data_IF_780552890629
#
_entry.id   IF_780552890629
#
_cell.length_a   1.000
_cell.length_b   1.000
_cell.length_c   1.000
_cell.angle_alpha   90.00
_cell.angle_beta   90.00
_cell.angle_gamma   90.00
#
_symmetry.space_group_name_H-M   'P 1'
#
loop_
_entity.id
_entity.type
_entity.pdbx_description
1 polymer ?
#
# COMPACT_ATOMS: atom_id res chain seq x y z
N UNK A 1 1.39 3.01 -10.71
CA UNK A 1 1.29 3.31 -9.30
C UNK A 1 0.83 4.20 -8.58
N UNK A 2 -0.16 4.10 -8.12
CA UNK A 2 -0.57 5.81 -7.65
C UNK A 2 -0.17 5.86 -6.21
N UNK A 3 -0.15 7.41 -5.73
CA UNK A 3 0.16 7.63 -4.45
C UNK A 3 -0.77 6.91 -3.20
N UNK A 4 0.27 5.89 -2.50
CA UNK A 4 -0.26 6.04 -1.20
C UNK A 4 0.48 7.09 -0.37
N UNK A 5 -0.64 7.71 0.26
CA UNK A 5 -0.20 9.01 1.23
C UNK A 5 0.14 7.90 2.61
N UNK A 6 1.20 7.58 2.46
CA UNK A 6 2.24 6.55 3.95
C UNK A 6 1.94 7.65 5.23
N UNK A 7 1.72 8.89 5.05
CA UNK A 7 1.57 10.06 5.82
C UNK A 7 0.47 10.00 6.94
N UNK A 8 -0.60 9.06 6.43
CA UNK A 8 -1.80 9.26 6.90
C UNK A 8 -2.21 7.66 7.24
N UNK A 9 -1.48 7.11 8.64
CA UNK A 9 -2.19 6.06 8.60
C UNK A 9 -2.16 6.20 10.42
N UNK A 10 -3.06 5.85 10.88
CA UNK A 10 -3.83 5.76 12.25
C UNK A 10 -3.50 6.76 12.91
N UNK A 11 -3.48 7.87 12.87
CA UNK A 11 -2.27 8.88 14.02
C UNK A 11 -0.74 9.26 13.40
N UNK A 12 -0.28 7.79 12.99
CA UNK A 12 1.13 7.81 12.88
C UNK A 12 1.30 8.38 11.67
N UNK A 13 2.59 9.61 11.80
CA UNK A 13 3.18 10.41 10.70
C UNK A 13 4.36 9.78 10.10
N UNK A 14 4.23 9.41 8.90
CA UNK A 14 5.37 8.56 8.12
C UNK A 14 6.31 10.42 7.80
N UNK A 15 7.64 9.94 8.33
CA UNK A 15 8.48 11.16 8.26
C UNK A 15 9.34 10.56 7.62
N UNK A 16 10.11 11.18 6.32
CA UNK A 16 11.26 11.25 5.52
C UNK A 16 12.05 11.60 6.19
N UNK A 17 12.93 10.84 6.62
CA UNK A 17 14.43 11.45 7.11
C UNK A 17 15.45 11.14 6.57
N UNK A 18 16.05 11.78 5.71
CA UNK A 18 17.32 12.16 4.91
C UNK A 18 18.35 11.45 5.59
N UNK A 19 18.63 10.22 5.44
CA UNK A 19 20.45 9.84 6.00
C UNK A 19 21.61 10.66 4.94
N UNK A 20 21.29 11.82 4.45
CA UNK A 20 22.30 12.32 4.08
C UNK A 20 23.45 13.52 4.50
N UNK A 21 22.89 13.53 5.96
CA UNK A 21 23.87 14.09 7.16
C UNK A 21 24.49 13.04 7.70
N UNK A 22 24.54 11.96 8.20
CA UNK A 22 25.31 11.06 8.66
C UNK A 22 26.66 10.89 8.22
N UNK A 23 27.54 11.03 9.07
CA UNK A 23 29.00 11.08 8.87
C UNK A 23 29.13 9.43 8.28
N UNK A 24 28.71 8.12 8.90
CA UNK A 24 29.00 6.87 8.87
C UNK A 24 27.52 6.18 9.22
N UNK A 25 26.83 5.78 8.13
CA UNK A 25 25.27 4.79 8.80
C UNK A 25 25.56 3.61 9.35
N UNK A 26 26.93 3.30 9.36
CA UNK A 26 27.50 1.81 9.77
C UNK A 26 28.73 2.33 10.87
N UNK A 27 28.85 3.20 11.08
CA UNK A 27 30.15 3.28 12.32
C UNK A 27 29.81 3.27 13.73
N UNK A 28 30.67 3.05 14.52
CA UNK A 28 29.82 3.16 16.31
C UNK A 28 29.29 4.22 16.29
N UNK A 29 29.41 5.23 16.15
CA UNK A 29 28.40 6.60 16.54
C UNK A 29 27.39 6.24 15.50
N UNK A 30 27.02 5.69 14.33
CA UNK A 30 26.49 5.79 13.21
C UNK A 30 24.45 6.02 13.62
N UNK A 31 24.48 4.89 14.80
CA UNK A 31 22.94 4.63 15.30
C UNK A 31 22.69 6.26 16.17
N UNK A 32 23.95 6.97 16.80
CA UNK A 32 23.14 8.41 17.62
C UNK A 32 22.84 9.05 16.56
N UNK A 33 23.97 9.79 15.82
CA UNK A 33 23.55 10.40 14.28
C UNK A 33 22.24 10.16 13.72
N UNK A 34 21.73 8.65 13.99
CA UNK A 34 20.42 8.65 12.90
C UNK A 34 19.37 8.21 13.90
N UNK A 35 19.40 8.50 15.23
CA UNK A 35 18.37 8.86 16.76
C UNK A 35 18.32 10.21 16.54
N UNK A 36 18.95 11.16 16.41
CA UNK A 36 18.76 12.54 16.37
C UNK A 36 18.25 13.46 15.11
N UNK A 37 18.35 12.33 13.76
CA UNK A 37 18.01 12.93 12.79
C UNK A 37 16.65 12.33 12.63
N UNK A 38 16.37 11.12 13.27
CA UNK A 38 14.70 10.33 13.49
C UNK A 38 13.86 11.64 14.43
N UNK A 39 15.06 11.96 15.34
CA UNK A 39 13.84 13.23 16.24
C UNK A 39 13.71 14.59 15.51
N UNK A 40 14.87 15.22 15.08
CA UNK A 40 14.28 16.22 14.52
C UNK A 40 13.24 16.35 13.37
N UNK A 41 13.59 15.17 12.50
CA UNK A 41 12.52 14.87 11.48
C UNK A 41 10.65 15.10 12.05
N UNK A 42 11.00 14.08 13.07
CA UNK A 42 9.77 14.33 14.16
C UNK A 42 8.96 15.06 14.20
N UNK A 43 9.91 16.25 15.04
CA UNK A 43 9.58 17.34 15.63
C UNK A 43 8.75 18.75 13.97
N UNK A 44 9.55 18.43 13.13
CA UNK A 44 9.19 18.93 11.68
C UNK A 44 7.49 18.81 11.14
N UNK A 45 7.31 17.45 11.32
CA UNK A 45 6.08 16.61 10.68
C UNK A 45 4.91 17.60 11.66
N UNK A 46 5.35 17.17 13.35
CA UNK A 46 4.30 17.52 14.27
C UNK A 46 3.99 19.36 13.99
N UNK A 47 4.80 19.97 13.72
CA UNK A 47 4.52 21.41 13.47
C UNK A 47 3.88 21.70 11.86
N UNK A 48 4.66 20.00 11.35
CA UNK A 48 3.48 20.93 9.67
C UNK A 48 1.85 19.92 9.34
N UNK A 49 1.58 19.07 10.28
CA UNK A 49 0.44 18.50 10.64
C UNK A 49 -0.49 19.12 11.27
N UNK A 50 0.39 20.46 12.11
CA UNK A 50 -0.26 21.40 12.58
C UNK A 50 -1.03 22.65 11.62
N UNK A 51 -0.35 22.49 10.82
CA UNK A 51 -0.58 23.96 10.15
C UNK A 51 -1.85 23.19 8.49
N UNK A 52 -1.46 21.79 8.42
CA UNK A 52 -2.46 21.48 7.46
C UNK A 52 -3.65 21.11 7.59
N UNK A 53 -4.35 20.81 9.11
CA UNK A 53 -5.16 20.57 9.90
C UNK A 53 -6.59 21.66 9.46
N UNK A 54 -5.47 23.44 9.57
CA UNK A 54 -6.45 24.65 9.41
C UNK A 54 -6.92 24.92 7.97
N UNK A 55 -6.43 24.37 6.74
CA UNK A 55 -6.48 24.05 5.05
C UNK A 55 -7.72 23.21 4.55
N UNK A 56 -7.76 22.14 5.17
CA UNK A 56 -8.59 20.93 4.42
C UNK A 56 -10.13 21.64 4.79
N UNK A 57 -10.41 22.35 4.40
CA UNK A 57 -12.34 22.56 4.91
C UNK A 57 -12.95 22.86 2.62
N UNK A 58 -11.62 21.99 2.01
CA UNK A 58 -12.72 21.97 0.27
C UNK A 58 -12.60 20.64 0.32
N UNK A 59 -13.40 19.72 -0.10
CA UNK A 59 -13.62 18.04 -0.39
C UNK A 59 -14.46 18.10 -2.31
N UNK A 60 -13.98 17.80 -3.21
CA UNK A 60 -14.47 17.36 -3.86
C UNK A 60 -13.90 16.76 -5.58
N UNK A 61 -11.81 17.25 -5.60
CA UNK A 61 -11.45 16.35 -6.48
C UNK A 61 -10.30 15.98 -5.71
N UNK A 62 -10.00 14.71 -5.49
CA UNK A 62 -8.78 13.81 -5.61
C UNK A 62 -7.92 13.62 -6.61
N UNK A 63 -6.81 14.06 -6.22
CA UNK A 63 -5.66 14.74 -7.30
C UNK A 63 -5.18 13.93 -7.72
N UNK A 64 -4.71 13.71 -9.18
CA UNK A 64 -4.05 12.54 -10.28
C UNK A 64 -2.38 12.73 -9.88
N UNK A 65 -2.13 11.17 -10.23
CA UNK A 65 -0.95 10.65 -9.63
C UNK A 65 -0.07 11.83 -9.85
N UNK A 66 1.10 11.89 -8.86
CA UNK A 66 2.44 12.86 -8.97
C UNK A 66 3.46 11.78 -9.00
N UNK A 67 4.21 10.95 -10.09
CA UNK A 67 5.63 9.79 -9.75
C UNK A 67 6.44 11.22 -8.99
N UNK A 68 6.78 10.59 -8.15
CA UNK A 68 7.86 11.02 -7.39
C UNK A 68 9.23 11.48 -8.26
N UNK A 69 9.13 10.56 -9.75
CA UNK A 69 10.51 10.90 -10.77
C UNK A 69 9.90 12.43 -11.24
N UNK A 70 9.01 12.79 -11.29
CA UNK A 70 8.19 14.10 -11.72
C UNK A 70 9.30 15.42 -10.99
N UNK A 71 9.59 14.98 -9.98
CA UNK A 71 10.21 16.11 -9.11
C UNK A 71 12.12 16.38 -9.71
N UNK A 72 12.58 17.37 -10.29
CA UNK A 72 13.52 17.21 -10.44
C UNK A 72 14.72 16.99 -9.87
N UNK A 73 16.14 16.41 -10.53
CA UNK A 73 16.61 16.68 -9.80
C UNK A 73 17.46 15.88 -8.54
N UNK A 74 17.01 14.93 -8.00
CA UNK A 74 17.24 14.01 -6.58
C UNK A 74 17.82 12.81 -6.89
N UNK A 75 19.30 12.53 -7.02
CA UNK A 75 19.99 11.18 -7.22
C UNK A 75 19.54 10.09 -6.27
N UNK A 76 18.87 10.83 -5.01
CA UNK A 76 18.64 9.71 -3.95
C UNK A 76 17.02 9.56 -4.25
N UNK A 77 16.03 10.06 -5.26
CA UNK A 77 15.13 9.63 -5.46
C UNK A 77 15.24 8.06 -6.36
N UNK A 78 14.27 6.51 -5.77
CA UNK A 78 14.43 5.96 -6.73
C UNK A 78 12.93 5.71 -6.92
N UNK A 79 12.56 4.57 -8.10
CA UNK A 79 11.36 4.03 -8.35
C UNK A 79 11.76 2.63 -8.30
N UNK A 80 10.30 1.86 -7.67
CA UNK A 80 10.47 0.70 -7.92
C UNK A 80 9.15 0.41 -8.59
N UNK A 81 9.01 -0.43 -9.53
CA UNK A 81 7.97 -0.72 -10.38
C UNK A 81 7.78 -2.07 -11.14
N UNK A 82 6.57 -2.44 -11.22
CA UNK A 82 6.15 -3.49 -11.61
C UNK A 82 4.94 -3.80 -12.13
N UNK A 83 5.12 -5.07 -12.83
CA UNK A 83 3.42 -5.22 -13.81
C UNK A 83 2.99 -6.35 -13.23
N UNK A 84 3.06 -6.36 -11.99
CA UNK A 84 1.79 -7.57 -11.20
C UNK A 84 0.46 -6.71 -10.91
N UNK A 85 0.45 -5.44 -10.47
CA UNK A 85 -0.64 -4.59 -10.12
C UNK A 85 -1.49 -3.80 -11.30
N UNK A 86 -0.30 -3.44 -12.33
CA UNK A 86 -1.14 -2.51 -13.24
C UNK A 86 -1.78 -3.28 -14.64
N UNK A 87 -1.12 -4.07 -15.01
CA UNK A 87 -1.29 -5.30 -16.15
C UNK A 87 -1.42 -6.77 -15.88
N UNK A 88 -1.70 -6.75 -14.65
CA UNK A 88 -2.39 -8.18 -13.52
C UNK A 88 -1.70 -9.17 -14.19
N UNK A 89 -0.12 -8.70 -14.58
CA UNK A 89 1.31 -9.34 -14.83
C UNK A 89 1.70 -10.03 -13.48
N UNK A 90 0.80 -11.03 -12.50
CA UNK A 90 1.39 -11.54 -11.61
C UNK A 90 2.71 -12.52 -11.89
N UNK A 91 2.25 -13.16 -12.74
CA UNK A 91 2.72 -14.77 -12.98
C UNK A 91 4.04 -13.93 -14.02
N UNK A 92 4.34 -13.12 -14.56
CA UNK A 92 5.67 -12.60 -15.18
C UNK A 92 7.06 -12.70 -14.44
N UNK A 93 6.66 -12.34 -13.00
CA UNK A 93 7.56 -11.69 -12.16
C UNK A 93 8.60 -10.69 -12.31
N UNK A 94 8.61 -9.37 -13.47
CA UNK A 94 9.36 -8.63 -13.83
C UNK A 94 8.74 -7.21 -13.06
N UNK A 95 10.26 -6.75 -12.35
CA UNK A 95 9.95 -6.01 -11.89
C UNK A 95 10.90 -4.56 -12.15
N UNK A 96 11.06 -3.28 -11.87
CA UNK A 96 11.99 -2.24 -12.51
C UNK A 96 12.84 -1.49 -11.35
N UNK A 97 13.90 -1.08 -11.20
CA UNK A 97 14.31 -0.36 -10.77
C UNK A 97 14.71 0.75 -11.45
N UNK A 98 14.21 2.08 -11.30
CA UNK A 98 14.62 3.40 -12.04
C UNK A 98 15.05 4.34 -10.85
N UNK A 99 16.17 4.60 -11.76
CA UNK A 99 17.64 5.31 -10.44
C UNK A 99 18.31 6.24 -11.24
N UNK A 100 18.48 7.43 -10.98
CA UNK A 100 19.34 8.39 -11.35
C UNK A 100 20.68 8.12 -11.12
N UNK A 101 20.88 7.47 -10.32
CA UNK A 101 21.99 7.46 -9.46
C UNK A 101 22.47 6.16 -9.82
N UNK A 102 23.95 6.30 -10.29
CA UNK A 102 24.73 5.28 -11.26
C UNK A 102 25.14 4.27 -10.26
N UNK A 103 25.76 4.65 -8.80
CA UNK A 103 26.42 3.52 -8.00
C UNK A 103 25.41 2.67 -7.56
N UNK A 104 23.97 2.93 -7.17
CA UNK A 104 22.36 2.50 -7.08
C UNK A 104 22.80 1.42 -7.86
N UNK A 105 22.55 2.05 -9.30
CA UNK A 105 22.35 1.11 -10.70
C UNK A 105 23.80 -0.45 -10.80
N UNK A 106 24.61 0.03 -10.63
CA UNK A 106 25.94 -0.42 -10.43
C UNK A 106 25.51 -2.05 -9.28
N UNK A 107 25.36 -1.44 -7.93
CA UNK A 107 25.11 -2.48 -6.83
C UNK A 107 23.94 -2.99 -7.08
N UNK A 108 22.68 -2.30 -7.78
CA UNK A 108 21.46 -3.30 -8.14
C UNK A 108 22.01 -4.08 -8.90
N UNK A 109 22.60 -4.16 -10.15
CA UNK A 109 23.15 -4.77 -11.02
C UNK A 109 23.84 -6.19 -10.73
N UNK A 110 24.61 -5.86 -9.59
CA UNK A 110 25.03 -7.38 -8.91
C UNK A 110 24.05 -7.84 -7.92
N UNK A 111 23.43 -7.22 -7.37
CA UNK A 111 22.29 -8.40 -6.74
C UNK A 111 21.60 -8.76 -7.05
N UNK A 112 20.90 -8.36 -8.33
CA UNK A 112 19.72 -9.18 -9.28
C UNK A 112 20.15 -10.24 -10.31
N UNK A 113 21.48 -10.62 -9.82
CA UNK A 113 22.30 -11.49 -10.28
C UNK A 113 21.43 -13.22 -10.18
N UNK A 114 21.14 -13.31 -8.30
CA UNK A 114 20.24 -14.10 -8.18
C UNK A 114 18.04 -14.19 -8.08
N UNK A 115 18.51 -13.55 -8.82
CA UNK A 115 16.59 -12.98 -9.18
C UNK A 115 16.39 -12.94 -11.33
N UNK A 116 17.35 -13.46 -11.64
CA UNK A 116 17.29 -13.38 -13.17
C UNK A 116 15.92 -13.83 -13.70
N UNK A 117 15.02 -13.25 -14.83
CA UNK A 117 13.77 -13.30 -15.39
C UNK A 117 14.34 -14.74 -16.55
N UNK A 118 12.79 -15.14 -16.90
CA UNK A 118 12.85 -15.98 -17.80
C UNK A 118 12.97 -15.43 -19.41
N UNK A 119 14.12 -15.27 -20.16
CA UNK A 119 14.11 -14.69 -21.52
C UNK A 119 13.08 -15.05 -22.03
N UNK A 120 11.96 -15.66 -21.62
CA UNK A 120 10.74 -15.71 -22.34
C UNK A 120 9.56 -14.08 -21.60
N UNK A 121 9.76 -14.16 -20.51
CA UNK A 121 9.39 -13.17 -19.76
C UNK A 121 10.07 -11.93 -20.17
N UNK A 122 11.39 -11.51 -20.58
CA UNK A 122 12.44 -10.55 -20.87
C UNK A 122 11.72 -10.19 -22.15
N UNK A 123 11.83 -11.07 -23.41
CA UNK A 123 11.07 -10.67 -24.79
C UNK A 123 10.16 -10.43 -25.00
N UNK A 124 8.70 -11.07 -24.17
CA UNK A 124 7.09 -10.38 -24.35
C UNK A 124 7.08 -9.28 -23.70
N UNK A 125 7.57 -8.91 -21.90
CA UNK A 125 7.60 -7.80 -21.48
C UNK A 125 8.08 -6.70 -22.62
N UNK A 126 9.59 -6.67 -22.79
CA UNK A 126 10.22 -5.97 -24.05
C UNK A 126 9.24 -5.75 -25.52
N UNK A 127 9.08 -7.12 -25.99
CA UNK A 127 7.87 -6.34 -27.38
C UNK A 127 6.85 -5.29 -27.08
N UNK A 128 6.01 -5.79 -25.52
CA UNK A 128 4.60 -5.58 -25.03
C UNK A 128 4.83 -3.99 -25.02
N UNK A 129 5.98 -3.50 -23.97
CA UNK A 129 6.31 -2.20 -23.57
C UNK A 129 6.68 -1.37 -25.03
N UNK A 130 7.51 -1.72 -25.75
CA UNK A 130 7.71 -1.34 -27.14
C UNK A 130 6.49 -0.74 -27.92
N UNK A 131 5.00 -1.05 -27.85
CA UNK A 131 3.77 -0.78 -28.15
C UNK A 131 3.23 0.17 -27.50
N UNK A 132 3.40 0.89 -27.40
CA UNK A 132 3.11 2.31 -26.31
C UNK A 132 1.38 2.52 -26.85
N UNK A 133 1.06 2.10 -27.93
CA UNK A 133 -0.26 2.45 -28.55
C UNK A 133 -1.55 1.54 -27.84
N UNK A 134 -0.92 0.36 -27.69
CA UNK A 134 -1.37 -1.46 -27.53
C UNK A 134 -1.47 -1.23 -25.61
N UNK A 135 -0.51 -0.34 -25.17
CA UNK A 135 -0.44 -0.25 -23.52
C UNK A 135 -1.35 1.00 -23.49
N UNK A 136 -1.79 1.89 -24.05
CA UNK A 136 -2.10 3.17 -23.98
C UNK A 136 -3.64 2.44 -24.14
N UNK A 137 -4.26 1.99 -24.84
CA UNK A 137 -5.75 1.20 -25.28
C UNK A 137 -6.13 0.36 -24.33
N UNK A 138 -5.05 -0.06 -23.61
CA UNK A 138 -5.49 -1.42 -22.68
C UNK A 138 -5.96 -0.45 -21.34
N UNK A 139 -4.96 0.52 -21.06
CA UNK A 139 -5.17 1.30 -19.75
C UNK A 139 -5.62 2.15 -20.05
N UNK A 140 -6.87 3.03 -21.20
CA UNK A 140 -7.90 3.54 -21.50
C UNK A 140 -9.16 2.85 -21.32
N UNK A 141 -9.15 1.29 -21.27
CA UNK A 141 -10.40 0.05 -21.01
C UNK A 141 -10.14 0.26 -19.70
N UNK A 142 -9.08 -0.34 -19.28
CA UNK A 142 -8.99 -0.64 -17.90
C UNK A 142 -9.48 -0.13 -16.37
N UNK A 143 -8.76 1.45 -17.08
CA UNK A 143 -9.37 2.59 -15.81
C UNK A 143 -10.63 2.90 -15.65
N UNK A 144 -11.35 3.01 -16.44
CA UNK A 144 -13.07 3.32 -16.47
C UNK A 144 -13.60 1.93 -15.61
N UNK A 145 -13.42 0.68 -16.00
CA UNK A 145 -14.11 -0.16 -15.42
C UNK A 145 -12.97 -0.60 -14.44
N UNK A 146 -12.46 -0.19 -13.54
CA UNK A 146 -12.06 -0.46 -12.32
C UNK A 146 -12.26 0.91 -11.98
N UNK A 147 -12.37 2.19 -12.05
CA UNK A 147 -13.57 3.18 -11.58
C UNK A 147 -14.86 2.67 -10.98
N UNK A 148 -15.81 2.14 -12.19
CA UNK A 148 -16.61 1.77 -12.14
C UNK A 148 -16.78 0.62 -11.19
N UNK A 149 -16.26 -1.03 -10.98
CA UNK A 149 -16.35 -1.64 -10.16
C UNK A 149 -16.25 -1.04 -8.78
N UNK A 150 -15.26 -0.10 -8.72
CA UNK A 150 -14.73 0.93 -7.06
C UNK A 150 -16.23 1.60 -6.66
N UNK A 151 -16.52 2.04 -7.87
CA UNK A 151 -17.91 2.89 -6.81
C UNK A 151 -19.06 1.99 -6.78
N UNK A 152 -19.15 0.52 -8.31
CA UNK A 152 -20.09 -0.27 -7.26
C UNK A 152 -20.19 -0.89 -5.66
N UNK A 153 -18.49 -1.40 -5.63
CA UNK A 153 -18.03 -1.78 -4.85
C UNK A 153 -18.55 -1.01 -2.89
N UNK A 154 -18.21 0.36 -3.63
CA UNK A 154 -18.07 1.65 -2.31
C UNK A 154 -19.99 1.83 -2.12
N UNK A 155 -20.80 1.85 -2.99
CA UNK A 155 -22.19 1.99 -3.05
C UNK A 155 -22.87 1.25 -1.61
N UNK A 156 -22.51 -0.37 -2.09
CA UNK A 156 -22.37 -1.38 -1.68
C UNK A 156 -22.20 -1.32 0.13
N UNK A 157 -21.12 -0.87 0.33
CA UNK A 157 -20.15 -1.08 1.62
C UNK A 157 -21.01 0.59 2.30
N UNK A 158 -21.29 1.36 1.35
CA UNK A 158 -22.35 2.38 2.06
C UNK A 158 -23.64 2.20 2.06
N UNK A 159 -24.09 1.47 1.93
CA UNK A 159 -25.52 0.95 2.26
C UNK A 159 -26.00 -0.16 3.32
N UNK A 160 -24.89 -1.03 3.41
CA UNK A 160 -24.69 -1.64 4.54
C UNK A 160 -23.83 -0.56 6.01
N UNK A 161 -23.92 0.60 5.91
CA UNK A 161 -23.54 1.40 6.73
C UNK A 161 -22.24 1.00 7.38
N UNK A 162 -21.44 0.12 6.98
CA UNK A 162 -19.59 -0.18 6.73
C UNK A 162 -19.14 1.31 6.63
N UNK A 163 -17.83 1.28 7.33
CA UNK A 163 -16.84 2.63 7.01
C UNK A 163 -16.07 2.18 6.17
N UNK A 164 -15.42 3.07 5.27
CA UNK A 164 -14.07 2.93 4.68
C UNK A 164 -13.70 4.29 4.14
N UNK A 165 -12.16 3.65 3.72
CA UNK A 165 -11.59 5.07 3.16
C UNK A 165 -11.51 5.28 1.53
N UNK A 166 -11.94 6.23 1.03
CA UNK A 166 -12.34 7.03 0.06
C UNK A 166 -10.60 6.55 -1.01
N UNK A 167 -10.89 5.71 -2.26
CA UNK A 167 -9.75 6.00 -2.70
C UNK A 167 -9.87 6.40 -3.84
N UNK A 168 -9.06 6.54 -4.79
CA UNK A 168 -8.65 7.02 -6.07
C UNK A 168 -7.69 5.90 -6.85
N UNK A 169 -7.26 4.89 -6.38
CA UNK A 169 -6.13 4.30 -6.98
C UNK A 169 -6.30 2.44 -6.32
N UNK A 170 -6.03 1.81 -6.97
CA UNK A 170 -5.61 0.26 -5.95
C UNK A 170 -6.48 -0.77 -6.43
N UNK A 171 -6.31 -1.59 -6.27
CA UNK A 171 -7.41 -2.93 -6.26
C UNK A 171 -7.95 -3.36 -5.22
N UNK A 172 -8.20 -2.30 -4.27
CA UNK A 172 -9.08 -2.51 -2.82
C UNK A 172 -9.58 -1.57 -1.86
N UNK A 173 -10.06 -1.90 -1.31
CA UNK A 173 -10.61 -1.01 -0.73
C UNK A 173 -10.20 -1.08 0.77
N UNK A 174 -9.87 0.07 2.18
CA UNK A 174 -9.73 0.04 3.59
C UNK A 174 -11.09 -0.36 3.71
N UNK A 175 -11.79 -1.05 4.56
CA UNK A 175 -13.23 -1.31 5.51
C UNK A 175 -12.98 -1.28 6.78
N UNK A 176 -13.46 -0.27 7.62
CA UNK A 176 -13.70 -0.41 9.14
C UNK A 176 -14.62 -1.23 9.92
N UNK A 177 -14.23 -2.72 10.40
CA UNK A 177 -15.16 -3.35 10.79
C UNK A 177 -14.74 -3.43 12.02
N UNK A 178 -14.13 -2.35 12.77
CA UNK A 178 -13.89 -1.92 14.47
C UNK A 178 -15.14 -2.69 15.44
N UNK A 179 -16.12 -1.72 14.36
CA UNK A 179 -17.22 -2.57 15.85
C UNK A 179 -17.97 -3.72 15.07
N UNK A 180 -17.75 -4.71 14.32
CA UNK A 180 -18.02 -6.11 14.94
C UNK A 180 -16.45 -6.49 15.56
N UNK A 181 -15.39 -6.15 15.41
CA UNK A 181 -14.49 -6.49 16.83
C UNK A 181 -14.65 -7.26 17.98
N UNK A 182 -15.37 -6.34 19.03
CA UNK A 182 -16.01 -6.48 19.98
C UNK A 182 -16.47 -7.58 20.21
N UNK A 183 -17.30 -8.55 19.36
CA UNK A 183 -17.61 -9.80 19.29
C UNK A 183 -16.89 -10.79 19.54
N UNK A 184 -15.28 -10.41 19.11
CA UNK A 184 -14.47 -11.70 18.96
C UNK A 184 -13.48 -11.28 19.87
N UNK A 185 -13.95 -11.01 21.05
CA UNK A 185 -12.30 -11.55 22.09
C UNK A 185 -11.89 -12.30 22.76
N UNK A 186 -11.13 -12.69 22.79
CA UNK A 186 -10.49 -14.27 23.36
C UNK A 186 -10.87 -14.18 25.07
N UNK A 187 -11.24 -15.40 25.21
CA UNK A 187 -11.56 -16.07 26.56
C UNK A 187 -10.60 -15.27 27.38
N UNK A 188 -10.38 -14.41 28.34
CA UNK A 188 -9.78 -14.56 29.93
C UNK A 188 -8.39 -14.80 29.58
N UNK A 189 -7.33 -14.37 29.93
CA UNK A 189 -5.95 -14.83 29.70
C UNK A 189 -5.93 -15.98 30.98
N UNK A 190 -6.71 -15.89 31.50
CA UNK A 190 -6.71 -17.24 32.77
C UNK A 190 -7.20 -18.57 32.64
N UNK A 191 -7.60 -18.16 31.21
CA UNK A 191 -7.96 -19.96 30.44
C UNK A 191 -7.27 -20.60 29.64
N UNK A 192 -5.88 -19.72 28.91
CA UNK A 192 -5.53 -20.06 28.10
C UNK A 192 -4.04 -21.10 28.71
N UNK A 193 -4.51 -22.22 28.26
CA UNK A 193 -3.77 -23.10 28.71
C UNK A 193 -2.85 -23.93 27.26
N UNK A 194 -1.93 -22.49 26.88
CA UNK A 194 -0.64 -22.61 26.13
C UNK A 194 -1.12 -23.29 24.61
N UNK A 195 -2.33 -22.50 24.38
CA UNK A 195 -2.33 -22.18 22.97
C UNK A 195 -2.29 -20.53 22.42
N UNK A 196 -2.03 -20.75 21.70
CA UNK A 196 -1.64 -19.08 20.44
C UNK A 196 -3.15 -18.33 20.58
N UNK A 197 -3.30 -17.40 21.43
CA UNK A 197 -4.12 -16.07 21.39
C UNK A 197 -4.32 -15.54 20.12
N UNK A 198 -4.82 -16.07 19.27
CA UNK A 198 -5.15 -15.36 18.25
C UNK A 198 -5.93 -13.73 18.67
N UNK A 199 -5.44 -12.60 17.70
CA UNK A 199 -5.98 -11.64 17.86
C UNK A 199 -7.59 -11.42 17.66
N UNK A 200 -8.21 -10.97 18.28
CA UNK A 200 -9.46 -10.62 17.55
C UNK A 200 -10.04 -10.18 16.27
N UNK A 201 -8.71 -9.73 15.35
CA UNK A 201 -8.92 -9.56 13.95
C UNK A 201 -9.01 -11.08 13.41
N UNK A 202 -7.82 -11.87 13.70
CA UNK A 202 -7.60 -13.08 13.61
C UNK A 202 -8.91 -14.04 13.45
N UNK A 203 -9.14 -13.59 14.23
CA UNK A 203 -11.24 -14.76 15.06
C UNK A 203 -12.09 -13.86 14.02
N UNK A 204 -12.43 -12.90 14.16
CA UNK A 204 -13.12 -12.45 12.96
C UNK A 204 -13.10 -12.49 11.37
N UNK A 205 -11.21 -12.64 11.02
CA UNK A 205 -11.12 -13.26 9.71
C UNK A 205 -11.75 -15.29 9.79
N UNK A 206 -11.28 -15.57 10.75
CA UNK A 206 -11.58 -17.10 10.48
C UNK A 206 -13.39 -17.34 10.90
N UNK A 207 -14.11 -16.41 11.30
CA UNK A 207 -15.65 -16.84 11.28
C UNK A 207 -15.97 -16.17 9.68
N UNK A 208 -15.07 -14.93 9.02
CA UNK A 208 -15.91 -14.59 7.66
C UNK A 208 -15.04 -15.47 6.57
N UNK A 209 -14.39 -16.38 6.77
CA UNK A 209 -13.70 -17.25 5.93
C UNK A 209 -14.80 -18.62 6.28
N UNK A 210 -15.35 -19.14 7.73
CA UNK A 210 -16.38 -20.04 7.88
C UNK A 210 -17.79 -19.52 6.58
N UNK A 211 -17.88 -18.61 6.63
CA UNK A 211 -19.02 -17.75 6.21
C UNK A 211 -18.68 -17.99 4.44
N UNK A 212 -17.44 -18.14 3.90
CA UNK A 212 -17.80 -18.11 2.74
C UNK A 212 -16.69 -16.40 2.05
N UNK A 213 -16.18 -15.62 3.13
CA UNK A 213 -15.49 -14.25 3.09
C UNK A 213 -14.12 -14.64 3.46
N UNK A 214 -13.38 -13.80 2.46
CA UNK A 214 -12.09 -13.70 2.88
C UNK A 214 -11.56 -12.29 2.77
N UNK A 215 -11.18 -11.82 3.95
CA UNK A 215 -11.05 -10.40 4.46
C UNK A 215 -8.93 -10.52 4.69
N UNK A 216 -8.30 -9.58 4.09
CA UNK A 216 -6.77 -9.33 4.68
C UNK A 216 -7.03 -8.50 6.18
N UNK A 217 -6.78 -8.82 7.22
CA UNK A 217 -6.57 -7.77 8.28
C UNK A 217 -5.62 -7.53 8.34
N UNK A 218 -5.71 -6.04 8.81
CA UNK A 218 -4.51 -4.83 8.32
C UNK A 218 -3.28 -5.02 9.60
N UNK A 219 -3.82 -5.66 10.49
CA UNK A 219 -2.93 -6.45 11.65
C UNK A 219 -1.32 -6.78 11.02
N UNK A 220 -1.32 -7.67 9.77
CA UNK A 220 -0.41 -7.83 8.94
C UNK A 220 0.37 -7.29 8.54
N UNK A 221 0.04 -6.13 8.47
CA UNK A 221 0.72 -4.52 7.93
C UNK A 221 0.98 -3.56 8.31
N UNK A 222 0.94 -3.72 9.97
CA UNK A 222 1.36 -3.25 11.71
C UNK A 222 0.79 -1.79 11.50
N UNK A 223 -0.75 -1.83 11.58
CA UNK A 223 -1.58 -0.51 11.61
C UNK A 223 -2.31 -1.01 13.16
N UNK A 224 -2.45 0.26 13.75
CA UNK A 224 -2.43 0.40 15.16
C UNK A 224 -3.73 1.09 15.57
N UNK A 225 -4.98 1.07 14.65
CA UNK A 225 -5.94 0.27 15.46
C UNK A 225 -6.20 -0.86 15.22
N UNK A 226 -6.84 -2.06 15.79
CA UNK A 226 -7.69 -3.27 15.20
C UNK A 226 -9.19 -2.62 14.82
N UNK A 227 -9.29 -3.81 13.22
CA UNK A 227 -10.47 -3.00 12.51
C UNK A 227 -10.19 -2.45 11.55
N UNK A 228 -9.21 -3.02 10.83
CA UNK A 228 -9.14 -2.50 9.27
C UNK A 228 -9.10 -3.72 8.62
N UNK A 229 -9.63 -3.93 7.38
CA UNK A 229 -9.26 -5.10 6.51
C UNK A 229 -9.37 -4.25 4.92
N UNK A 230 -8.32 -5.13 4.44
CA UNK A 230 -8.45 -4.81 2.87
C UNK A 230 -9.37 -5.67 1.86
N UNK A 231 -10.04 -4.86 1.27
CA UNK A 231 -11.58 -5.72 0.81
C UNK A 231 -10.95 -5.84 -1.18
N UNK A 232 -10.68 -6.46 -1.21
CA UNK A 232 -10.38 -6.59 -2.90
C UNK A 232 -11.82 -6.48 -3.80
N UNK A 233 -11.89 -5.29 -4.45
CA UNK A 233 -12.99 -5.31 -5.31
C UNK A 233 -12.52 -5.85 -7.18
N UNK A 234 -11.47 -5.99 -7.56
CA UNK A 234 -11.47 -5.68 -8.66
C UNK A 234 -10.89 -7.42 -9.20
N UNK A 235 -12.07 -8.72 -8.49
CA UNK A 235 -11.80 -9.99 -8.87
C UNK A 235 -12.69 -10.42 -9.51
N UNK A 236 -14.38 -10.48 -8.48
CA UNK A 236 -15.19 -11.05 -8.94
C UNK A 236 -16.36 -9.68 -8.56
N UNK A 237 -16.75 -8.70 -9.21
CA UNK A 237 -17.52 -7.79 -8.79
C UNK A 237 -18.54 -8.43 -8.17
N UNK A 238 -19.78 -9.52 -8.89
CA UNK A 238 -20.60 -10.38 -8.12
C UNK A 238 -20.33 -10.76 -6.57
N UNK A 239 -19.23 -11.63 -6.63
CA UNK A 239 -18.95 -12.02 -5.17
C UNK A 239 -18.79 -10.93 -4.53
N UNK A 240 -17.94 -9.95 -4.75
CA UNK A 240 -17.79 -8.62 -3.84
C UNK A 240 -19.27 -8.40 -3.39
N UNK A 241 -20.00 -8.00 -4.40
CA UNK A 241 -21.30 -7.66 -3.77
C UNK A 241 -22.05 -8.35 -2.66
N UNK A 242 -22.11 -10.01 -3.20
CA UNK A 242 -22.52 -11.15 -2.20
C UNK A 242 -22.23 -10.84 -0.96
N UNK A 243 -20.50 -11.00 -1.03
CA UNK A 243 -19.76 -10.92 0.52
C UNK A 243 -20.05 -9.61 1.12
N UNK A 244 -20.66 -8.70 0.73
CA UNK A 244 -20.58 -7.40 1.61
C UNK A 244 -22.30 -7.25 2.12
N UNK A 245 -23.03 -7.82 1.31
CA UNK A 245 -24.63 -7.75 1.73
C UNK A 245 -24.69 -9.10 2.78
#
# INVERSE_FOLDING_TARGET
MLDFDLTSRAGLATIPVSTTGLKDPFGPDGSTELIEALKAAAELAAATEAHKNAETSDGTSMNPLSSSLSIPCRQNVHCLYGLSKDFDMGGVRMGFLVSRNAQVRAAASKVTWFTWLTVYSDIFVTHFLQQLHVVQDYLDTYRPRQAAEYHSAAAVIETHGIHFEKANAGLFIFIDLSRWIHYFKSPDEESANGKNISGPELLLCEWLIGHGVYLNAVEFAGCDPPGHFRLVFTQRPDATQLAIG
#
